data_IF_583794481424
#
_entry.id   IF_583794481424
#
_cell.length_a   1.000
_cell.length_b   1.000
_cell.length_c   1.000
_cell.angle_alpha   90.00
_cell.angle_beta   90.00
_cell.angle_gamma   90.00
#
_symmetry.space_group_name_H-M   'P 1'
#
loop_
_entity.id
_entity.type
_entity.pdbx_description
1 polymer ?
#
# COMPACT_ATOMS: atom_id res chain seq x y z
N UNK A 1 11.46 22.32 13.94
CA UNK A 1 11.40 20.81 13.58
C UNK A 1 10.29 20.82 12.31
N UNK A 2 10.40 19.97 11.39
CA UNK A 2 9.12 19.70 10.61
C UNK A 2 8.64 18.54 10.48
N UNK A 3 7.73 18.20 10.35
CA UNK A 3 6.89 17.13 10.03
C UNK A 3 7.53 16.16 8.47
N UNK A 4 8.60 16.24 8.24
CA UNK A 4 9.00 15.84 7.06
C UNK A 4 8.29 16.14 5.93
N UNK A 5 7.84 15.21 4.61
CA UNK A 5 6.91 15.19 3.80
C UNK A 5 5.11 15.08 4.67
N UNK A 6 5.34 15.61 5.70
CA UNK A 6 4.42 14.90 6.37
C UNK A 6 3.07 13.84 5.79
N UNK A 7 3.93 12.32 5.28
CA UNK A 7 3.68 11.18 5.66
C UNK A 7 4.26 10.29 6.35
N UNK A 8 2.97 9.24 6.48
CA UNK A 8 3.50 8.23 6.99
C UNK A 8 2.85 6.89 6.28
N UNK A 9 3.66 5.69 5.70
CA UNK A 9 3.18 4.92 5.44
C UNK A 9 2.70 3.77 6.28
N UNK A 10 1.61 3.12 6.49
CA UNK A 10 1.42 1.86 7.03
C UNK A 10 0.34 0.53 6.53
N UNK A 11 1.34 -0.56 6.70
CA UNK A 11 0.84 -1.91 6.23
C UNK A 11 -0.01 -2.67 6.77
N UNK A 12 -1.31 -3.01 7.21
CA UNK A 12 -1.80 -3.92 7.92
C UNK A 12 -2.08 -5.87 7.50
N UNK A 13 -1.23 -6.48 8.20
CA UNK A 13 -1.16 -7.73 8.09
C UNK A 13 -1.81 -8.89 9.38
N UNK A 14 -2.61 -9.99 9.14
CA UNK A 14 -2.77 -10.71 9.64
C UNK A 14 -1.48 -12.40 10.09
N UNK A 15 -0.82 -11.64 8.89
CA UNK A 15 0.34 -12.88 8.97
C UNK A 15 1.03 -12.71 10.13
N UNK A 16 1.82 -14.06 10.68
CA UNK A 16 3.04 -13.96 11.40
C UNK A 16 4.15 -13.26 10.39
N UNK A 17 4.79 -12.52 11.60
CA UNK A 17 6.33 -11.24 11.22
C UNK A 17 6.93 -11.78 12.58
N UNK A 18 7.94 -12.40 12.56
CA UNK A 18 8.98 -13.10 13.16
C UNK A 18 10.04 -12.24 13.82
N UNK A 19 10.45 -11.47 12.75
CA UNK A 19 11.15 -9.99 12.18
C UNK A 19 10.53 -9.30 11.05
N UNK A 20 9.99 -8.25 12.03
CA UNK A 20 9.63 -7.04 11.35
C UNK A 20 10.33 -6.29 10.10
N UNK A 21 12.34 -6.14 10.72
CA UNK A 21 13.51 -5.29 10.11
C UNK A 21 13.63 -6.06 8.75
N UNK A 22 13.18 -7.69 8.86
CA UNK A 22 13.44 -8.51 7.52
C UNK A 22 12.62 -9.12 7.23
N UNK A 23 11.06 -8.16 7.39
CA UNK A 23 10.15 -8.79 6.59
C UNK A 23 10.09 -8.21 5.51
N UNK A 24 8.94 -9.10 4.30
CA UNK A 24 8.65 -8.12 3.45
C UNK A 24 8.11 -7.28 3.34
N UNK A 25 6.92 -7.20 4.15
CA UNK A 25 6.23 -5.93 4.82
C UNK A 25 7.06 -4.63 4.92
N UNK A 26 8.27 -4.60 5.48
CA UNK A 26 8.64 -3.53 5.88
C UNK A 26 9.48 -2.90 4.56
N UNK A 27 10.35 -4.21 3.84
CA UNK A 27 10.65 -3.98 2.50
C UNK A 27 9.60 -3.04 1.65
N UNK A 28 9.14 -3.81 1.86
CA UNK A 28 7.34 -3.20 0.76
C UNK A 28 7.80 -1.57 0.89
N UNK A 29 7.45 -1.48 2.09
CA UNK A 29 7.22 0.20 2.92
C UNK A 29 8.43 1.35 2.42
N UNK A 30 9.42 0.28 2.70
CA UNK A 30 10.92 0.89 2.31
C UNK A 30 10.92 1.20 0.85
N UNK A 31 10.49 0.48 -0.06
CA UNK A 31 10.26 0.83 -1.30
C UNK A 31 9.34 1.99 -1.75
N UNK A 32 8.36 1.78 -1.19
CA UNK A 32 7.29 3.08 -1.70
C UNK A 32 7.72 4.28 -1.19
N UNK A 33 8.25 4.03 0.01
CA UNK A 33 9.07 5.44 0.57
C UNK A 33 9.69 5.91 -0.28
N UNK A 34 11.29 5.37 -0.96
CA UNK A 34 11.96 5.59 -1.71
C UNK A 34 11.42 6.47 -3.31
N UNK A 35 10.23 5.59 -3.50
CA UNK A 35 9.63 6.17 -4.57
C UNK A 35 9.17 6.97 -4.56
N UNK A 36 8.49 7.49 -3.23
CA UNK A 36 7.87 8.91 -2.93
C UNK A 36 8.96 10.07 -2.63
N UNK A 37 9.86 9.59 -1.90
CA UNK A 37 10.91 10.50 -2.25
C UNK A 37 11.27 10.94 -3.30
N UNK A 38 12.20 9.79 -4.14
CA UNK A 38 12.64 10.17 -5.63
C UNK A 38 11.51 10.89 -6.84
N UNK A 39 10.37 10.67 -6.84
CA UNK A 39 9.28 11.01 -7.56
C UNK A 39 8.68 12.45 -7.20
N UNK A 40 8.74 13.60 -7.18
CA UNK A 40 7.92 14.38 -6.56
C UNK A 40 6.43 14.38 -7.22
N UNK A 41 6.14 14.34 -8.14
CA UNK A 41 5.09 14.46 -8.53
C UNK A 41 3.75 12.89 -8.03
N UNK A 42 4.41 12.33 -7.50
CA UNK A 42 3.92 10.97 -6.81
C UNK A 42 3.18 11.97 -5.34
N UNK A 43 3.91 12.76 -4.54
CA UNK A 43 3.87 13.21 -3.31
C UNK A 43 2.37 13.76 -3.10
N UNK A 44 2.39 14.59 -4.04
CA UNK A 44 0.69 15.65 -3.22
C UNK A 44 -0.61 14.75 -3.88
N UNK A 45 -0.69 13.65 -4.77
CA UNK A 45 -1.35 12.00 -4.92
C UNK A 45 -1.69 11.40 -3.74
N UNK A 46 -0.39 11.49 -3.44
CA UNK A 46 -0.30 10.37 -2.19
C UNK A 46 -0.31 11.30 -0.92
N UNK A 47 -0.28 12.58 -0.86
CA UNK A 47 -1.13 13.11 0.50
C UNK A 47 -2.80 13.55 0.20
N UNK A 48 -3.15 13.38 -0.68
CA UNK A 48 -4.50 13.97 -1.04
C UNK A 48 -5.51 12.51 -1.08
N UNK A 49 -5.01 11.51 -2.32
CA UNK A 49 -5.93 11.07 -2.69
C UNK A 49 -5.56 9.64 -2.24
N UNK A 50 -6.48 8.34 -2.59
CA UNK A 50 -5.60 7.13 -2.78
C UNK A 50 -5.37 7.24 -4.69
N UNK A 51 -3.80 6.41 -4.95
CA UNK A 51 -3.12 6.37 -5.55
C UNK A 51 -2.71 4.69 -6.21
N UNK A 52 -2.33 4.32 -7.41
CA UNK A 52 -2.12 2.97 -7.51
C UNK A 52 -0.46 3.28 -7.69
N UNK A 53 0.77 2.02 -7.54
CA UNK A 53 1.50 2.05 -8.11
C UNK A 53 2.55 0.64 -8.36
N UNK A 54 3.05 0.47 -8.88
CA UNK A 54 4.11 -0.61 -8.83
C UNK A 54 5.96 -0.23 -8.28
N UNK A 55 6.12 -1.34 -7.52
CA UNK A 55 7.48 -1.21 -7.33
C UNK A 55 8.03 -2.67 -7.89
N UNK A 56 9.37 -2.42 -7.47
CA UNK A 56 10.49 -3.47 -7.36
C UNK A 56 9.73 -4.62 -6.57
N UNK A 57 9.83 -5.75 -7.16
CA UNK A 57 9.46 -7.28 -6.64
C UNK A 57 10.57 -8.03 -5.99
N UNK A 58 11.90 -7.53 -6.28
CA UNK A 58 13.09 -8.78 -5.45
C UNK A 58 12.78 -8.66 -4.06
N UNK A 59 12.92 -10.13 -3.56
CA UNK A 59 12.68 -10.44 -2.07
C UNK A 59 10.92 -10.43 -1.91
N UNK A 60 10.36 -9.93 -2.65
CA UNK A 60 8.61 -10.26 -2.58
C UNK A 60 8.40 -11.55 -2.54
N UNK A 61 7.15 -11.88 -1.63
CA UNK A 61 6.36 -13.25 -1.92
C UNK A 61 6.13 -13.55 -3.32
N UNK A 62 6.41 -14.75 -4.03
CA UNK A 62 5.88 -15.13 -5.70
C UNK A 62 4.65 -15.00 -5.89
N UNK A 63 4.28 -15.04 -5.02
CA UNK A 63 1.96 -15.23 -5.18
C UNK A 63 1.66 -13.74 -5.62
N UNK A 64 2.75 -12.25 -4.81
CA UNK A 64 2.43 -10.81 -5.29
C UNK A 64 3.31 -10.54 -6.61
N UNK A 65 4.06 -11.38 -7.07
CA UNK A 65 4.80 -11.01 -8.36
C UNK A 65 3.83 -10.68 -9.57
N UNK A 66 4.26 -9.96 -10.44
CA UNK A 66 3.47 -9.66 -11.88
C UNK A 66 5.01 -10.69 -12.71
N UNK A 67 4.06 -10.90 -13.94
CA UNK A 67 5.21 -11.19 -15.32
C UNK A 67 6.60 -10.59 -14.98
N UNK A 68 6.54 -9.79 -14.90
CA UNK A 68 7.90 -8.75 -14.66
C UNK A 68 8.27 -8.44 -13.53
N UNK A 69 8.00 -9.10 -12.77
CA UNK A 69 8.59 -9.18 -11.35
C UNK A 69 8.26 -7.86 -9.97
N UNK A 70 7.28 -7.56 -10.95
CA UNK A 70 6.99 -6.34 -9.99
C UNK A 70 5.75 -6.37 -8.83
N UNK A 71 5.56 -5.59 -7.87
CA UNK A 71 4.55 -5.71 -6.90
C UNK A 71 3.58 -4.48 -7.15
N UNK A 72 2.26 -4.84 -7.45
CA UNK A 72 0.93 -3.86 -7.50
C UNK A 72 0.43 -3.05 -6.16
N UNK A 73 0.86 -2.08 -5.62
CA UNK A 73 0.36 -1.69 -4.75
C UNK A 73 -1.12 -0.11 -4.80
N UNK A 74 -1.97 -0.11 -3.35
CA UNK A 74 -2.73 0.98 -3.57
C UNK A 74 -2.48 1.83 -2.04
N UNK A 75 -2.59 3.08 -2.20
CA UNK A 75 -2.05 3.98 -1.18
C UNK A 75 -3.28 5.02 -0.79
N UNK A 76 -3.54 4.65 0.18
CA UNK A 76 -4.32 5.69 0.93
C UNK A 76 -5.83 5.04 1.01
N UNK A 77 -5.55 3.58 0.74
CA UNK A 77 -6.91 3.13 1.17
C UNK A 77 -7.68 2.90 2.57
N UNK A 78 -8.97 3.44 3.00
CA UNK A 78 -9.43 3.65 4.32
C UNK A 78 -9.33 2.35 5.08
N UNK A 79 -8.91 2.06 6.14
CA UNK A 79 -9.63 0.59 6.99
C UNK A 79 -9.86 0.89 8.46
N UNK A 80 -10.54 0.17 8.62
CA UNK A 80 -11.45 -0.18 10.13
C UNK A 80 -10.56 0.68 11.24
N UNK A 81 -9.22 0.40 11.22
CA UNK A 81 -8.21 0.09 12.60
C UNK A 81 -7.22 1.58 12.51
N UNK A 82 -6.83 2.24 11.26
CA UNK A 82 -5.85 2.84 11.44
C UNK A 82 -6.85 4.39 11.17
N UNK A 83 -5.73 5.53 11.72
CA UNK A 83 -6.84 7.03 10.87
C UNK A 83 -6.01 7.70 9.77
N UNK A 84 -6.89 8.31 9.67
CA UNK A 84 -6.46 8.65 8.23
C UNK A 84 -5.22 9.78 8.68
N UNK A 85 -5.30 10.27 9.70
CA UNK A 85 -4.13 11.63 10.05
C UNK A 85 -4.03 11.53 11.50
N UNK A 86 -2.89 11.80 11.30
CA UNK A 86 -2.22 12.22 13.04
C UNK A 86 -1.86 13.42 13.60
N UNK A 87 -1.92 13.95 14.43
CA UNK A 87 -1.29 15.77 15.03
C UNK A 87 0.07 15.39 15.50
N UNK A 88 1.27 15.73 15.18
CA UNK A 88 2.60 16.23 15.90
C UNK A 88 2.53 17.82 16.00
N UNK A 89 3.72 17.91 16.93
CA UNK A 89 3.96 18.96 17.21
C UNK A 89 3.58 20.08 16.39
N UNK A 90 4.71 19.64 15.59
CA UNK A 90 5.33 20.22 14.08
C UNK A 90 4.31 20.62 12.98
N UNK A 91 2.87 20.02 12.87
CA UNK A 91 1.68 19.68 12.11
C UNK A 91 1.56 18.55 12.09
N UNK A 92 -0.04 18.68 10.77
CA UNK A 92 -0.25 17.10 10.77
C UNK A 92 0.60 16.29 9.78
N UNK A 93 -0.02 14.90 10.17
CA UNK A 93 1.11 13.57 9.49
C UNK A 93 -0.16 12.88 8.71
N UNK A 94 -0.52 12.74 7.39
CA UNK A 94 -1.19 11.68 6.90
C UNK A 94 -0.87 9.94 6.93
N UNK A 95 -1.31 9.56 6.99
CA UNK A 95 -1.44 8.15 7.62
C UNK A 95 -1.70 7.19 6.17
N UNK A 96 -0.73 7.33 5.31
CA UNK A 96 -1.07 6.30 4.24
C UNK A 96 -0.98 4.66 4.17
N UNK A 97 -2.15 4.28 4.10
CA UNK A 97 -2.29 2.83 4.30
C UNK A 97 -1.85 2.31 2.82
N UNK A 98 -1.02 1.17 2.96
CA UNK A 98 -0.21 0.66 1.90
C UNK A 98 -0.99 -1.35 1.58
N UNK A 99 -1.57 -1.30 0.47
CA UNK A 99 -2.91 -2.56 0.23
C UNK A 99 -1.91 -3.19 -0.56
N UNK A 100 -1.56 -4.79 -0.35
CA UNK A 100 -1.01 -5.29 -1.99
C UNK A 100 -1.73 -5.81 -2.66
N UNK A 101 -1.45 -5.90 -3.91
CA UNK A 101 -2.25 -6.35 -5.22
C UNK A 101 -2.11 -7.57 -5.77
N UNK A 102 -3.20 -8.69 -5.71
CA UNK A 102 -2.49 -9.99 -6.42
C UNK A 102 -2.31 -9.37 -7.49
N UNK A 103 -1.33 -10.71 -8.45
CA UNK A 103 -1.55 -9.74 -9.91
C UNK A 103 -3.09 -9.91 -10.72
N UNK A 104 -3.50 -10.73 -10.10
CA UNK A 104 -5.30 -10.54 -11.18
C UNK A 104 -6.10 -9.46 -10.54
N UNK A 105 -5.74 -8.63 -9.74
CA UNK A 105 -6.44 -7.50 -9.27
C UNK A 105 -5.46 -6.44 -9.54
N UNK A 106 -4.53 -5.95 -10.14
CA UNK A 106 -3.67 -4.85 -10.73
C UNK A 106 -4.31 -5.45 -12.38
N UNK A 107 -4.21 -6.18 -13.03
CA UNK A 107 -5.19 -6.84 -14.31
C UNK A 107 -6.51 -6.09 -14.04
N UNK A 108 -7.05 -6.52 -13.37
CA UNK A 108 -8.73 -5.77 -12.75
C UNK A 108 -8.90 -4.04 -12.51
N UNK A 109 -7.76 -3.70 -11.85
CA UNK A 109 -7.61 -2.16 -11.77
C UNK A 109 -7.45 -1.19 -12.90
N UNK A 110 -6.28 -1.91 -13.59
CA UNK A 110 -6.24 -1.55 -15.07
C UNK A 110 -7.45 -1.53 -16.12
N UNK A 111 -7.87 -2.71 -15.91
CA UNK A 111 -9.31 -2.73 -16.90
C UNK A 111 -10.49 -2.43 -16.40
N UNK A 112 -10.85 -1.94 -15.25
CA UNK A 112 -11.96 -1.79 -14.50
C UNK A 112 -11.74 0.24 -13.64
N UNK A 113 -11.02 0.14 -13.29
CA UNK A 113 -10.40 1.49 -12.72
C UNK A 113 -10.18 1.21 -10.99
N UNK A 114 -9.77 2.24 -10.14
CA UNK A 114 -9.78 2.25 -8.90
C UNK A 114 -10.77 2.17 -7.96
N UNK A 115 -11.82 3.04 -8.42
CA UNK A 115 -13.09 2.82 -7.55
C UNK A 115 -13.43 1.83 -8.15
N UNK A 116 -13.85 1.04 -8.74
CA UNK A 116 -14.30 -0.71 -8.59
C UNK A 116 -13.87 -1.68 -8.02
N UNK A 117 -12.19 -1.62 -7.90
CA UNK A 117 -11.42 -2.12 -7.15
C UNK A 117 -11.18 -2.13 -5.40
N UNK A 118 -11.65 -0.78 -5.17
CA UNK A 118 -11.77 -0.58 -3.99
C UNK A 118 -13.40 -0.87 -3.52
N UNK A 119 -14.60 -0.74 -4.18
CA UNK A 119 -15.71 -1.55 -4.01
C UNK A 119 -15.50 -2.87 -3.42
N UNK A 120 -14.84 -3.74 -4.84
CA UNK A 120 -14.85 -4.95 -4.35
C UNK A 120 -13.85 -5.38 -2.67
N UNK A 121 -12.84 -4.04 -2.84
CA UNK A 121 -12.48 -5.00 -1.40
C UNK A 121 -13.55 -4.60 0.00
N UNK A 122 -13.82 -3.63 0.08
CA UNK A 122 -14.96 -2.77 1.32
C UNK A 122 -15.88 -4.21 0.85
N UNK A 123 -16.06 -4.91 -0.22
CA UNK A 123 -16.91 -6.15 0.40
C UNK A 123 -16.20 -7.23 1.02
N UNK A 124 -15.29 -7.30 0.70
CA UNK A 124 -14.36 -8.67 1.32
C UNK A 124 -13.93 -8.33 3.07
N UNK A 125 -13.98 -8.57 3.83
CA UNK A 125 -13.75 -9.20 5.29
C UNK A 125 -13.12 -10.26 5.86
N UNK A 126 -11.97 -9.83 5.99
CA UNK A 126 -10.90 -8.63 5.56
C UNK A 126 -10.22 -8.24 4.50
N UNK A 127 -10.93 -7.21 3.82
CA UNK A 127 -10.36 -6.74 2.59
C UNK A 127 -8.84 -5.89 2.73
N UNK A 128 -8.79 -4.93 3.62
CA UNK A 128 -7.49 -3.87 3.71
C UNK A 128 -6.12 -4.60 4.08
N UNK A 129 -6.42 -6.17 4.49
CA UNK A 129 -5.25 -6.48 5.11
C UNK A 129 -4.32 -7.14 3.85
N UNK A 130 -3.03 -7.03 4.15
CA UNK A 130 -2.22 -7.00 3.02
C UNK A 130 -1.33 -8.57 3.58
N UNK A 131 -1.33 -9.76 2.55
CA UNK A 131 -1.56 -11.03 2.85
C UNK A 131 -0.29 -11.16 1.61
N UNK A 132 0.37 -12.56 1.48
CA UNK A 132 1.38 -13.15 0.61
C UNK A 132 0.01 -14.15 -0.20
N UNK A 133 -0.14 -14.82 0.48
CA UNK A 133 -1.14 -16.22 0.30
C UNK A 133 -2.87 -15.87 0.15
N UNK A 134 -3.60 -15.08 -0.28
CA UNK A 134 -4.91 -15.10 -0.35
C UNK A 134 -5.25 -15.36 -2.02
N UNK A 135 -6.85 -15.45 -1.87
CA UNK A 135 -7.55 -15.25 -2.98
C UNK A 135 -7.60 -13.66 -3.29
N UNK A 136 -7.30 -13.60 -4.91
CA UNK A 136 -8.05 -11.74 -5.05
C UNK A 136 -9.41 -11.85 -4.70
N UNK A 137 -10.17 -10.98 -5.09
CA UNK A 137 -11.43 -10.26 -4.37
C UNK A 137 -12.41 -10.35 -6.16
N UNK A 138 -11.51 -10.25 -6.73
CA UNK A 138 -11.63 -10.25 -8.00
C UNK A 138 -11.78 -11.69 -8.96
#
# INVERSE_FOLDING_TARGET
PSVGFGLELALETDESVENVAKSWQQLLLERIANELVGHEHLREPARTGILSMEVDGEHMPESLLTKDGRVGVLLGMDTPALPGHFTMPDGQVRLVTVKTLMPRELTYLLEHGREELLHRFNQSNPGHLSKAWRQPVV
#
